data_IF_303071946171
#
_entry.id   IF_303071946171
#
_cell.length_a   1.000
_cell.length_b   1.000
_cell.length_c   1.000
_cell.angle_alpha   90.00
_cell.angle_beta   90.00
_cell.angle_gamma   90.00
#
_symmetry.space_group_name_H-M   'P 1'
#
loop_
_entity.id
_entity.type
_entity.pdbx_description
1 polymer ?
#
# COMPACT_ATOMS: atom_id res chain seq x y z
N UNK A 1 17.00 31.97 -39.32
CA UNK A 1 16.60 32.87 -38.33
C UNK A 1 15.84 31.96 -37.60
N UNK A 2 16.42 32.41 -35.99
CA UNK A 2 16.72 33.79 -35.03
C UNK A 2 14.70 33.98 -34.49
N UNK A 3 14.70 33.18 -33.09
CA UNK A 3 14.16 34.18 -32.09
C UNK A 3 13.01 35.02 -32.66
N UNK A 4 11.77 34.42 -31.97
CA UNK A 4 10.91 35.90 -30.52
C UNK A 4 10.79 34.76 -30.22
N UNK A 5 11.05 34.81 -28.27
CA UNK A 5 10.93 35.65 -27.59
C UNK A 5 8.95 35.88 -27.33
N UNK A 6 8.56 35.45 -25.97
CA UNK A 6 8.77 35.37 -24.83
C UNK A 6 7.82 37.13 -24.39
N UNK A 7 6.76 36.94 -23.93
CA UNK A 7 6.21 37.91 -22.90
C UNK A 7 6.15 37.30 -21.48
N UNK A 8 6.41 38.47 -20.63
CA UNK A 8 5.79 38.52 -19.19
C UNK A 8 4.44 38.84 -19.05
N UNK A 9 3.76 37.92 -18.17
CA UNK A 9 3.69 37.74 -16.43
C UNK A 9 3.60 39.28 -15.91
N UNK A 10 2.31 39.67 -15.42
CA UNK A 10 1.86 40.63 -14.23
C UNK A 10 0.43 40.25 -13.34
N UNK A 11 0.23 39.50 -12.34
CA UNK A 11 -0.88 40.07 -11.49
C UNK A 11 -0.88 39.52 -10.39
N UNK A 12 -0.36 40.44 -9.04
CA UNK A 12 -0.58 39.58 -7.80
C UNK A 12 -1.82 39.73 -7.30
N UNK A 13 -1.98 39.11 -6.58
CA UNK A 13 -2.26 39.49 -4.57
C UNK A 13 -3.64 39.97 -5.13
N UNK A 14 -4.80 40.21 -4.00
CA UNK A 14 -4.42 39.75 -2.67
C UNK A 14 -5.20 38.77 -1.95
N UNK A 15 -4.48 38.04 -0.71
CA UNK A 15 -5.37 37.27 0.38
C UNK A 15 -6.37 38.29 0.58
N UNK A 16 -7.52 37.78 1.14
CA UNK A 16 -8.77 38.16 2.39
C UNK A 16 -8.76 36.74 3.18
N UNK A 17 -8.52 36.09 4.61
CA UNK A 17 -9.22 35.67 5.03
C UNK A 17 -10.55 36.41 5.82
N UNK A 18 -11.03 35.13 6.45
CA UNK A 18 -12.48 35.27 7.44
C UNK A 18 -12.20 34.23 8.10
N UNK A 19 -12.03 34.55 9.54
CA UNK A 19 -12.14 33.63 10.87
C UNK A 19 -13.54 33.70 11.20
N UNK A 20 -14.35 32.14 11.63
CA UNK A 20 -15.06 32.72 12.27
C UNK A 20 -15.25 31.25 13.10
N UNK A 21 -15.46 31.55 14.75
CA UNK A 21 -15.12 30.56 15.23
C UNK A 21 -16.20 30.31 16.73
N UNK A 22 -16.38 29.58 17.31
CA UNK A 22 -17.57 29.08 18.13
C UNK A 22 -18.56 28.01 17.53
N UNK A 23 -19.20 27.48 18.00
CA UNK A 23 -19.03 26.81 19.68
C UNK A 23 -19.08 25.54 19.96
N UNK A 24 -18.91 25.42 21.26
CA UNK A 24 -18.02 23.79 21.59
C UNK A 24 -19.71 23.38 22.17
N UNK A 25 -19.57 21.83 23.24
CA UNK A 25 -20.47 21.06 23.65
C UNK A 25 -21.58 20.23 22.30
N UNK A 26 -21.73 18.98 22.96
CA UNK A 26 -21.06 18.01 24.15
C UNK A 26 -20.89 16.34 23.85
N UNK A 27 -20.53 16.05 24.94
CA UNK A 27 -21.07 14.40 25.47
C UNK A 27 -19.89 13.14 23.82
N UNK A 28 -19.28 12.36 25.02
CA UNK A 28 -19.16 10.73 25.05
C UNK A 28 -20.20 10.17 24.63
N UNK A 29 -19.95 8.76 23.98
CA UNK A 29 -19.37 7.79 25.11
C UNK A 29 -17.58 6.79 24.50
N UNK A 30 -16.58 6.91 25.68
CA UNK A 30 -16.02 5.84 25.26
C UNK A 30 -15.84 4.25 25.08
N UNK A 31 -15.21 3.35 24.32
CA UNK A 31 -14.82 2.15 24.46
C UNK A 31 -13.86 1.52 24.25
N UNK A 32 -13.37 0.43 25.33
CA UNK A 32 -12.13 0.19 25.88
C UNK A 32 -11.77 -1.12 25.06
N UNK A 33 -10.76 -1.06 24.36
CA UNK A 33 -9.71 -2.68 24.70
C UNK A 33 -9.19 -2.90 25.64
N UNK A 34 -8.79 -3.96 26.28
CA UNK A 34 -7.76 -4.61 27.50
C UNK A 34 -6.37 -4.50 27.40
N UNK A 35 -6.24 -4.63 28.32
CA UNK A 35 -4.56 -4.61 28.40
C UNK A 35 -3.87 -6.00 28.86
N UNK A 36 -3.34 -6.67 28.32
CA UNK A 36 -2.23 -7.42 29.10
C UNK A 36 -0.92 -7.42 28.03
N UNK A 37 0.35 -7.02 28.83
CA UNK A 37 1.69 -7.20 28.73
C UNK A 37 2.26 -6.50 29.96
N UNK A 38 3.63 -7.87 30.23
CA UNK A 38 3.75 -7.29 31.76
C UNK A 38 5.12 -6.41 31.04
N UNK A 39 5.90 -5.64 32.45
CA UNK A 39 6.96 -4.83 31.86
C UNK A 39 7.60 -5.18 33.53
N UNK A 40 8.75 -5.77 33.71
CA UNK A 40 9.72 -6.30 34.84
C UNK A 40 10.78 -5.11 35.03
N UNK A 41 11.52 -4.84 35.61
CA UNK A 41 12.40 -4.34 36.65
C UNK A 41 13.79 -4.49 36.08
N UNK A 42 14.69 -3.23 35.56
CA UNK A 42 15.99 -2.68 35.95
C UNK A 42 16.28 -3.00 36.87
N UNK A 43 17.59 -3.05 37.49
CA UNK A 43 18.39 -2.98 38.79
C UNK A 43 19.41 -2.23 38.33
N UNK A 44 20.01 -1.09 39.00
CA UNK A 44 21.20 -0.31 39.26
C UNK A 44 22.52 -1.17 38.99
N UNK A 45 23.10 0.40 38.95
CA UNK A 45 24.69 0.10 38.61
C UNK A 45 25.20 0.94 39.73
N UNK A 46 26.22 0.28 40.71
CA UNK A 46 27.03 1.02 41.91
C UNK A 46 28.88 1.37 40.93
N UNK A 47 29.87 2.51 41.54
CA UNK A 47 30.75 2.53 40.77
C UNK A 47 31.48 2.68 42.09
N UNK A 48 32.85 3.08 42.17
CA UNK A 48 34.25 3.45 43.46
C UNK A 48 34.09 2.31 44.73
N UNK A 49 35.31 2.24 45.18
CA UNK A 49 36.15 2.94 45.00
C UNK A 49 37.25 2.23 45.52
N UNK A 50 38.86 2.61 45.65
CA UNK A 50 40.17 1.89 46.16
C UNK A 50 40.63 2.26 46.81
N UNK A 51 41.71 1.30 47.90
CA UNK A 51 43.17 1.73 48.13
C UNK A 51 43.93 0.71 48.23
N UNK A 52 44.75 0.31 49.12
CA UNK A 52 46.08 1.15 48.70
C UNK A 52 47.50 0.09 48.93
N UNK A 53 48.52 -0.19 47.99
CA UNK A 53 50.11 0.12 48.45
C UNK A 53 50.39 -1.01 49.85
N UNK A 54 51.33 -1.48 49.13
CA UNK A 54 52.61 -1.68 50.53
C UNK A 54 54.00 -2.28 49.38
N UNK A 55 54.99 -2.24 49.67
CA UNK A 55 56.33 -2.30 48.78
C UNK A 55 57.24 -3.14 49.34
N UNK A 56 58.45 -3.98 48.87
CA UNK A 56 59.51 -5.00 49.51
C UNK A 56 60.37 -4.87 48.30
N UNK A 57 62.27 -5.52 49.46
CA UNK A 57 63.35 -5.24 49.08
C UNK A 57 64.25 -6.37 49.57
N UNK A 58 65.25 -6.65 49.33
CA UNK A 58 66.16 -5.92 48.20
C UNK A 58 66.70 -6.72 47.37
N UNK A 59 67.75 -7.74 46.89
CA UNK A 59 69.35 -7.29 46.51
C UNK A 59 69.90 -7.47 45.54
N UNK A 60 71.48 -8.06 45.40
CA UNK A 60 72.29 -8.30 44.62
C UNK A 60 73.01 -9.06 44.89
N UNK A 61 73.72 -9.89 43.65
CA UNK A 61 75.07 -10.81 43.63
C UNK A 61 76.15 -10.51 44.60
N UNK A 62 76.97 -11.69 44.79
CA UNK A 62 78.52 -11.33 43.93
C UNK A 62 78.68 -12.88 43.29
N UNK A 63 79.76 -12.43 42.77
CA UNK A 63 80.33 -13.72 41.97
C UNK A 63 81.44 -14.30 42.50
N UNK A 64 82.12 -15.85 42.22
CA UNK A 64 83.37 -16.15 42.20
C UNK A 64 84.03 -17.59 41.19
N UNK A 65 84.86 -17.93 40.93
CA UNK A 65 85.35 -18.27 39.78
C UNK A 65 86.78 -19.48 39.71
N UNK A 66 86.62 -19.92 38.70
CA UNK A 66 87.80 -20.68 37.79
C UNK A 66 87.98 -22.12 38.30
N UNK A 67 88.21 -22.79 37.56
CA UNK A 67 89.64 -23.96 37.26
C UNK A 67 89.82 -24.94 38.52
N UNK A 68 89.53 -26.34 37.81
CA UNK A 68 90.16 -27.12 36.96
C UNK A 68 89.31 -29.23 37.46
N UNK A 69 89.02 -29.42 36.43
CA UNK A 69 89.32 -30.84 36.39
C UNK A 69 88.64 -31.81 35.04
N UNK A 70 89.03 -31.49 34.34
CA UNK A 70 88.74 -32.85 33.34
C UNK A 70 89.13 -34.02 33.63
N UNK A 71 88.76 -35.28 33.58
CA UNK A 71 89.31 -36.26 33.31
C UNK A 71 87.84 -37.61 33.91
N UNK A 72 87.02 -36.79 35.34
CA UNK A 72 86.15 -37.77 35.57
C UNK A 72 84.59 -38.01 34.96
N UNK A 73 84.24 -36.60 34.29
CA UNK A 73 82.60 -36.01 33.48
C UNK A 73 82.15 -37.20 33.16
N UNK A 74 82.41 -38.24 31.85
CA UNK A 74 81.45 -39.14 30.96
C UNK A 74 80.47 -40.12 31.56
N UNK A 75 81.13 -40.12 32.48
CA UNK A 75 80.44 -41.47 33.41
C UNK A 75 79.62 -41.03 34.32
N UNK A 76 79.48 -39.93 35.44
CA UNK A 76 78.67 -39.20 35.66
C UNK A 76 77.74 -38.58 34.89
N UNK A 77 77.90 -37.96 34.26
CA UNK A 77 77.35 -37.37 33.21
C UNK A 77 76.29 -38.06 32.73
N UNK A 78 76.63 -39.46 31.65
CA UNK A 78 75.98 -40.81 31.33
C UNK A 78 74.73 -41.13 32.50
N UNK A 79 75.21 -41.54 33.47
CA UNK A 79 74.64 -41.82 34.76
C UNK A 79 73.66 -40.62 35.30
N UNK A 80 73.69 -38.97 35.50
CA UNK A 80 73.04 -38.36 35.31
C UNK A 80 71.70 -38.32 34.26
N UNK A 81 72.02 -38.53 33.06
CA UNK A 81 71.16 -38.51 31.91
C UNK A 81 70.44 -39.67 31.52
N UNK A 82 70.55 -40.14 32.72
CA UNK A 82 69.63 -41.74 32.20
C UNK A 82 68.87 -41.29 33.62
N UNK A 83 69.31 -40.95 34.20
CA UNK A 83 68.23 -40.64 35.98
C UNK A 83 67.21 -39.65 35.37
N UNK A 84 67.99 -38.86 34.94
CA UNK A 84 67.02 -37.07 34.49
C UNK A 84 66.09 -37.72 33.22
N UNK A 85 66.51 -38.49 32.52
CA UNK A 85 65.69 -39.28 31.42
C UNK A 85 64.78 -40.09 32.01
N UNK A 86 65.14 -40.97 32.92
CA UNK A 86 63.95 -41.86 34.02
C UNK A 86 62.65 -41.07 34.54
N UNK A 87 63.60 -40.31 35.31
CA UNK A 87 62.94 -38.86 36.35
C UNK A 87 61.98 -38.05 34.92
N UNK A 88 62.29 -37.65 33.66
CA UNK A 88 61.36 -36.92 32.91
C UNK A 88 60.25 -38.08 32.71
N UNK A 89 60.71 -39.40 31.72
CA UNK A 89 59.73 -40.76 31.69
C UNK A 89 58.55 -40.67 32.50
N UNK A 90 59.35 -40.58 33.76
CA UNK A 90 57.95 -40.75 34.86
C UNK A 90 57.66 -39.34 34.95
N UNK A 91 57.78 -38.26 34.99
CA UNK A 91 57.19 -37.07 35.32
C UNK A 91 55.94 -36.83 34.31
N UNK A 92 56.55 -37.16 32.42
CA UNK A 92 55.53 -37.03 31.56
C UNK A 92 54.42 -37.68 31.72
N UNK A 93 54.44 -39.01 32.23
CA UNK A 93 53.24 -40.06 32.06
C UNK A 93 52.71 -39.54 33.59
N UNK A 94 53.23 -39.66 34.84
CA UNK A 94 51.84 -39.06 35.59
C UNK A 94 51.95 -37.45 35.76
N UNK A 95 52.28 -36.78 35.42
CA UNK A 95 51.86 -35.24 34.48
C UNK A 95 50.91 -35.53 33.63
N UNK A 96 51.06 -36.18 32.27
CA UNK A 96 49.68 -36.27 31.35
C UNK A 96 48.86 -37.00 32.10
N UNK A 97 48.59 -38.11 32.45
CA UNK A 97 47.54 -38.82 33.20
C UNK A 97 46.44 -37.96 34.23
N UNK A 98 46.80 -37.18 34.93
CA UNK A 98 46.54 -36.55 35.86
C UNK A 98 45.78 -35.24 35.00
N UNK A 99 46.08 -34.57 33.75
CA UNK A 99 45.81 -33.81 32.94
C UNK A 99 44.66 -34.29 31.48
N UNK A 100 44.96 -35.79 31.64
CA UNK A 100 43.85 -36.38 30.52
C UNK A 100 42.45 -36.05 30.68
N UNK A 101 41.83 -36.51 31.99
CA UNK A 101 40.34 -35.94 32.60
C UNK A 101 40.09 -34.69 32.38
N UNK A 102 41.04 -33.78 33.04
CA UNK A 102 40.60 -32.36 32.80
C UNK A 102 40.51 -31.31 31.51
N UNK A 103 41.56 -32.15 30.11
CA UNK A 103 41.30 -31.57 28.90
C UNK A 103 40.16 -32.45 28.41
N UNK A 104 39.64 -33.80 28.95
CA UNK A 104 38.49 -34.09 28.29
C UNK A 104 37.43 -33.53 28.25
N UNK A 105 37.40 -33.24 29.77
CA UNK A 105 36.11 -32.49 30.25
C UNK A 105 35.86 -31.43 29.54
N UNK A 106 37.45 -30.27 29.24
CA UNK A 106 37.08 -29.54 28.68
C UNK A 106 36.71 -29.12 27.21
N UNK A 107 37.40 -30.09 26.63
CA UNK A 107 37.04 -30.59 25.13
C UNK A 107 35.43 -30.59 24.68
N UNK A 108 34.69 -31.76 26.03
CA UNK A 108 33.25 -32.47 26.02
C UNK A 108 32.71 -30.55 26.05
N UNK A 109 33.23 -29.80 26.72
CA UNK A 109 32.32 -28.21 27.41
C UNK A 109 32.10 -27.56 26.15
N UNK A 110 33.80 -27.36 25.11
CA UNK A 110 34.21 -26.76 24.10
C UNK A 110 32.75 -27.57 22.57
N UNK A 111 32.85 -27.99 22.39
CA UNK A 111 32.58 -28.97 21.69
C UNK A 111 30.67 -29.30 21.73
N UNK A 112 29.87 -29.55 23.04
CA UNK A 112 28.94 -29.23 23.10
C UNK A 112 28.25 -28.02 22.98
N UNK A 113 28.89 -26.91 23.54
CA UNK A 113 29.48 -25.32 23.12
C UNK A 113 29.25 -24.78 21.77
N UNK A 114 29.80 -25.51 20.84
CA UNK A 114 29.68 -25.14 19.80
C UNK A 114 28.92 -25.52 18.97
N UNK A 115 28.58 -27.09 19.57
CA UNK A 115 26.81 -27.79 18.51
C UNK A 115 26.17 -27.19 19.37
N UNK A 116 25.78 -26.64 20.35
CA UNK A 116 24.55 -25.93 20.68
C UNK A 116 24.32 -24.54 20.20
N UNK A 117 25.78 -23.62 19.87
CA UNK A 117 25.71 -22.56 19.10
C UNK A 117 25.35 -23.13 17.21
N UNK A 118 25.42 -24.07 17.59
CA UNK A 118 25.36 -24.49 15.28
C UNK A 118 23.69 -24.75 15.57
N UNK A 119 23.05 -25.62 16.08
CA UNK A 119 21.78 -26.15 16.41
C UNK A 119 20.62 -25.06 16.56
N UNK A 120 21.56 -23.96 17.56
CA UNK A 120 20.51 -22.48 18.01
C UNK A 120 20.39 -21.66 16.94
N UNK A 121 21.68 -21.67 16.10
CA UNK A 121 21.79 -20.67 14.84
C UNK A 121 21.10 -21.11 13.67
N UNK A 122 20.99 -22.73 13.61
CA UNK A 122 19.93 -23.51 12.48
C UNK A 122 18.63 -23.08 12.79
N UNK A 123 18.20 -23.34 14.26
CA UNK A 123 16.89 -22.90 13.93
C UNK A 123 16.64 -21.57 14.27
N UNK A 124 17.19 -20.48 14.74
CA UNK A 124 16.92 -19.00 14.47
C UNK A 124 16.98 -19.16 13.21
N UNK A 125 17.67 -19.60 12.22
CA UNK A 125 17.45 -19.63 10.37
C UNK A 125 15.95 -20.11 9.90
N UNK A 126 15.92 -21.06 10.56
CA UNK A 126 14.26 -22.13 10.08
C UNK A 126 13.15 -20.88 10.67
N UNK A 127 13.31 -20.32 11.78
CA UNK A 127 12.46 -19.24 12.40
C UNK A 127 12.13 -18.43 12.06
N UNK A 128 12.84 -17.87 11.78
CA UNK A 128 13.22 -16.48 10.58
C UNK A 128 12.30 -16.86 9.08
N UNK A 129 13.21 -17.80 8.37
CA UNK A 129 12.52 -18.40 7.37
C UNK A 129 10.95 -18.80 7.25
N UNK A 130 10.52 -19.22 8.42
CA UNK A 130 9.05 -19.93 8.64
C UNK A 130 8.33 -18.48 9.13
N UNK A 131 8.89 -17.15 10.09
CA UNK A 131 7.91 -15.72 10.18
C UNK A 131 7.78 -15.17 8.52
N UNK A 132 9.07 -14.89 7.53
CA UNK A 132 8.97 -14.59 6.42
C UNK A 132 8.30 -14.95 5.47
N UNK A 133 7.76 -16.40 5.71
CA UNK A 133 6.70 -17.00 4.66
C UNK A 133 5.44 -16.66 5.27
N UNK A 134 5.44 -16.78 6.26
CA UNK A 134 4.23 -16.56 7.01
C UNK A 134 3.65 -15.26 6.58
N UNK A 135 4.29 -14.25 7.01
CA UNK A 135 4.18 -12.79 7.11
C UNK A 135 4.16 -12.33 5.30
N UNK A 136 4.92 -12.99 4.51
CA UNK A 136 4.33 -13.11 2.54
C UNK A 136 3.18 -13.49 2.33
N UNK A 137 3.27 -15.10 3.16
CA UNK A 137 1.39 -14.98 2.72
C UNK A 137 0.18 -14.31 3.24
N UNK A 138 0.73 -13.68 4.51
CA UNK A 138 -0.66 -13.15 5.26
C UNK A 138 -0.83 -11.89 4.30
N UNK A 139 0.34 -11.22 3.85
CA UNK A 139 0.26 -9.72 3.10
C UNK A 139 -0.08 -10.24 1.89
N UNK A 140 0.29 -11.62 1.55
CA UNK A 140 -0.94 -11.87 -0.40
C UNK A 140 -2.15 -12.10 -0.10
N UNK A 141 -2.59 -12.94 0.80
CA UNK A 141 -4.03 -13.03 1.64
C UNK A 141 -4.66 -11.62 1.72
N UNK A 142 -3.80 -10.71 2.42
CA UNK A 142 -5.02 -9.45 2.78
C UNK A 142 -4.99 -8.90 1.28
N UNK A 143 -3.79 -8.64 0.79
CA UNK A 143 -3.76 -8.31 -0.42
C UNK A 143 -5.02 -8.24 -1.77
N UNK A 144 -5.15 -9.86 -1.58
CA UNK A 144 -5.94 -10.77 -2.43
C UNK A 144 -7.15 -9.58 -1.80
N UNK A 145 -7.75 -10.71 -0.71
CA UNK A 145 -8.93 -10.03 -0.02
C UNK A 145 -9.41 -8.48 -0.44
N UNK A 146 -8.47 -7.53 -0.49
CA UNK A 146 -8.66 -6.43 -0.80
C UNK A 146 -8.80 -5.67 -2.58
N UNK A 147 -8.04 -6.60 -3.28
CA UNK A 147 -8.27 -6.09 -4.64
C UNK A 147 -9.60 -7.56 -4.83
N UNK A 148 -10.20 -7.98 -4.35
CA UNK A 148 -11.65 -8.43 -4.73
C UNK A 148 -12.96 -8.11 -3.97
N UNK A 149 -12.22 -7.11 -3.27
CA UNK A 149 -12.91 -6.04 -2.55
C UNK A 149 -13.37 -4.99 -3.63
N UNK A 150 -12.46 -4.59 -3.98
CA UNK A 150 -12.49 -3.30 -5.01
C UNK A 150 -13.29 -4.01 -6.13
N UNK A 151 -13.05 -5.06 -6.63
CA UNK A 151 -13.70 -5.54 -7.82
C UNK A 151 -15.59 -5.52 -7.57
N UNK A 152 -15.21 -6.36 -6.21
CA UNK A 152 -17.01 -6.82 -6.08
C UNK A 152 -17.89 -5.80 -5.44
N UNK A 153 -17.05 -5.04 -4.33
CA UNK A 153 -17.63 -3.74 -3.41
C UNK A 153 -18.03 -2.86 -4.42
N UNK A 154 -17.26 -2.20 -5.26
CA UNK A 154 -17.00 -0.82 -6.31
C UNK A 154 -16.77 -0.98 -7.79
N UNK A 155 -15.90 -2.22 -8.88
CA UNK A 155 -15.79 -1.48 -9.82
C UNK A 155 -16.86 -1.98 -10.54
N UNK A 156 -17.39 -3.83 -10.24
CA UNK A 156 -18.70 -4.52 -11.22
C UNK A 156 -19.77 -3.92 -10.92
N UNK A 157 -20.32 -3.32 -9.34
CA UNK A 157 -21.58 -2.73 -9.40
C UNK A 157 -21.47 -1.01 -10.31
N UNK A 158 -20.56 -0.63 -10.07
CA UNK A 158 -20.38 0.59 -11.41
C UNK A 158 -20.58 0.61 -12.36
N UNK A 159 -19.56 -0.54 -12.81
CA UNK A 159 -19.87 -0.91 -14.51
C UNK A 159 -21.38 -1.58 -14.90
N UNK A 160 -22.16 -1.88 -13.73
CA UNK A 160 -23.60 -2.09 -14.38
C UNK A 160 -24.39 -0.89 -14.10
N UNK A 161 -24.42 0.20 -13.19
CA UNK A 161 -24.84 0.99 -13.06
C UNK A 161 -25.41 2.16 -14.49
N UNK A 162 -23.38 2.02 -14.50
CA UNK A 162 -22.89 3.03 -16.01
C UNK A 162 -23.69 2.32 -16.80
N UNK A 163 -23.81 1.26 -17.27
CA UNK A 163 -24.42 0.42 -18.12
C UNK A 163 -25.99 1.04 -18.19
N UNK A 164 -26.14 0.44 -17.35
CA UNK A 164 -28.07 1.03 -17.60
C UNK A 164 -28.17 2.21 -17.31
N UNK A 165 -27.67 2.95 -16.45
CA UNK A 165 -27.63 4.96 -17.25
C UNK A 165 -27.67 4.76 -18.65
N UNK A 166 -26.57 4.26 -19.30
CA UNK A 166 -26.55 4.52 -20.74
C UNK A 166 -27.83 3.90 -21.94
N UNK A 167 -27.68 2.76 -21.03
CA UNK A 167 -29.10 1.99 -21.76
C UNK A 167 -31.02 2.74 -21.83
N UNK A 168 -30.62 3.21 -20.49
CA UNK A 168 -31.98 4.63 -20.12
C UNK A 168 -31.97 5.58 -20.92
N UNK A 169 -30.67 6.17 -21.02
CA UNK A 169 -30.39 7.37 -21.82
C UNK A 169 -31.00 6.87 -23.57
N UNK A 170 -30.42 5.91 -23.76
CA UNK A 170 -30.48 5.41 -25.33
C UNK A 170 -31.71 4.86 -25.73
N UNK A 171 -32.50 4.59 -24.69
CA UNK A 171 -34.50 4.74 -24.62
C UNK A 171 -34.77 5.85 -25.16
N UNK A 172 -35.07 6.55 -23.80
CA UNK A 172 -34.97 8.13 -23.73
C UNK A 172 -34.50 8.87 -25.44
N UNK A 173 -33.75 8.47 -26.00
CA UNK A 173 -32.97 9.31 -27.03
C UNK A 173 -34.13 8.60 -28.07
N UNK A 174 -34.20 7.71 -28.44
CA UNK A 174 -35.31 6.96 -29.43
C UNK A 174 -37.00 7.27 -29.04
N UNK A 175 -37.12 7.96 -27.94
CA UNK A 175 -38.82 7.87 -27.53
C UNK A 175 -38.91 9.59 -28.23
N UNK A 176 -37.66 10.26 -27.92
CA UNK A 176 -37.65 11.65 -28.87
C UNK A 176 -37.81 11.95 -29.87
N UNK A 177 -36.87 11.28 -30.37
CA UNK A 177 -36.71 10.62 -32.14
C UNK A 177 -38.06 10.55 -32.57
N UNK A 178 -39.08 9.52 -31.96
CA UNK A 178 -40.19 8.72 -31.83
C UNK A 178 -41.28 9.82 -31.80
N UNK A 179 -41.41 10.89 -31.18
CA UNK A 179 -42.14 12.02 -31.04
C UNK A 179 -41.74 13.13 -31.56
N UNK A 180 -40.82 13.85 -31.58
CA UNK A 180 -40.62 14.94 -32.30
C UNK A 180 -39.19 14.76 -33.39
N UNK A 181 -39.36 14.23 -34.22
CA UNK A 181 -37.98 13.80 -35.63
C UNK A 181 -37.91 14.74 -36.60
N UNK A 182 -38.36 15.78 -36.16
CA UNK A 182 -38.37 17.26 -36.81
C UNK A 182 -37.22 17.77 -35.98
N UNK A 183 -37.51 18.04 -34.80
CA UNK A 183 -36.73 18.49 -34.11
C UNK A 183 -35.23 17.52 -33.20
N UNK A 184 -35.77 16.09 -33.30
CA UNK A 184 -34.96 15.17 -32.65
C UNK A 184 -34.37 14.50 -33.57
N UNK A 185 -33.10 14.06 -34.36
CA UNK A 185 -32.73 12.82 -34.90
C UNK A 185 -31.18 12.30 -34.89
N UNK A 186 -30.84 11.10 -35.12
CA UNK A 186 -29.88 10.53 -35.15
C UNK A 186 -28.82 10.76 -36.29
N UNK A 187 -27.75 11.52 -36.23
CA UNK A 187 -26.87 11.67 -37.06
C UNK A 187 -25.39 10.98 -37.06
N UNK A 188 -24.65 10.98 -37.58
CA UNK A 188 -23.20 10.42 -37.79
C UNK A 188 -22.25 12.27 -37.49
N UNK A 189 -22.07 12.01 -36.17
CA UNK A 189 -21.03 13.32 -35.54
C UNK A 189 -20.01 12.83 -36.21
N UNK A 190 -20.13 14.10 -37.30
CA UNK A 190 -18.92 14.70 -38.62
C UNK A 190 -17.32 15.32 -37.65
N UNK A 191 -17.87 15.74 -36.27
CA UNK A 191 -16.70 15.99 -35.20
C UNK A 191 -16.08 15.02 -34.73
N UNK A 192 -16.36 13.63 -34.57
CA UNK A 192 -15.88 12.60 -33.87
C UNK A 192 -14.78 11.69 -35.03
N UNK A 193 -13.31 11.71 -34.75
CA UNK A 193 -12.71 10.75 -35.26
C UNK A 193 -13.31 8.92 -35.61
N UNK A 194 -13.98 8.84 -34.60
CA UNK A 194 -14.71 7.50 -34.67
C UNK A 194 -16.26 8.05 -34.86
N UNK A 195 -16.48 7.82 -36.14
CA UNK A 195 -17.93 7.78 -36.60
C UNK A 195 -19.25 7.00 -35.89
N UNK A 196 -19.41 7.93 -35.00
CA UNK A 196 -20.41 7.35 -34.38
C UNK A 196 -22.02 8.14 -34.16
N UNK A 197 -22.76 7.53 -34.36
CA UNK A 197 -24.12 8.23 -34.47
C UNK A 197 -24.65 8.56 -33.30
N UNK A 198 -24.98 9.95 -32.89
CA UNK A 198 -25.50 10.41 -31.87
C UNK A 198 -26.89 11.10 -32.14
N UNK A 199 -27.82 11.19 -31.32
CA UNK A 199 -28.85 12.19 -31.48
C UNK A 199 -28.99 13.71 -31.70
N UNK A 200 -29.15 14.38 -32.58
CA UNK A 200 -29.13 16.31 -32.15
C UNK A 200 -30.05 16.54 -32.64
N UNK A 201 -30.16 18.13 -31.88
CA UNK A 201 -31.16 18.75 -31.50
C UNK A 201 -30.99 19.38 -33.08
N UNK A 202 -32.45 19.87 -33.56
CA UNK A 202 -32.83 21.17 -34.73
C UNK A 202 -33.23 22.15 -34.03
N UNK A 203 -32.22 23.42 -33.87
CA UNK A 203 -33.40 24.74 -33.72
C UNK A 203 -33.45 25.44 -34.58
N UNK A 204 -33.00 25.22 -36.06
CA UNK A 204 -33.75 25.53 -37.48
C UNK A 204 -32.87 24.89 -38.21
N UNK A 205 -32.89 24.67 -39.86
CA UNK A 205 -32.90 24.17 -41.14
C UNK A 205 -31.33 24.03 -40.60
N UNK A 206 -30.57 24.94 -40.39
CA UNK A 206 -29.20 25.29 -40.54
C UNK A 206 -28.32 25.05 -38.90
N UNK A 207 -29.19 24.84 -37.90
CA UNK A 207 -28.75 25.04 -36.62
C UNK A 207 -28.85 23.84 -35.91
N UNK A 208 -28.41 23.14 -35.47
CA UNK A 208 -27.71 21.35 -34.64
C UNK A 208 -26.71 21.56 -33.84
N UNK A 209 -27.77 21.19 -32.61
CA UNK A 209 -26.50 21.03 -31.22
C UNK A 209 -26.67 19.60 -31.25
N UNK A 210 -25.86 18.95 -30.46
CA UNK A 210 -25.36 17.61 -30.22
C UNK A 210 -26.32 17.35 -28.42
N UNK A 211 -27.09 16.27 -28.99
CA UNK A 211 -28.11 16.38 -27.65
C UNK A 211 -27.54 16.09 -26.18
N UNK A 212 -27.96 17.09 -25.05
CA UNK A 212 -27.62 17.18 -24.08
C UNK A 212 -28.58 17.17 -23.29
N UNK A 213 -29.06 16.06 -22.02
CA UNK A 213 -30.06 16.20 -21.29
C UNK A 213 -30.42 16.88 -20.34
N UNK A 214 -29.64 18.00 -19.84
CA UNK A 214 -29.53 18.87 -19.06
C UNK A 214 -30.26 20.04 -19.50
N UNK A 215 -29.37 20.35 -20.88
CA UNK A 215 -30.14 21.47 -21.65
C UNK A 215 -31.19 21.56 -22.25
N UNK A 216 -31.49 20.91 -22.61
CA UNK A 216 -32.51 20.06 -23.27
C UNK A 216 -34.25 20.31 -22.83
N UNK A 217 -33.68 19.62 -21.03
CA UNK A 217 -34.42 19.59 -19.89
C UNK A 217 -35.88 20.32 -20.18
N UNK A 218 -35.67 21.61 -19.88
CA UNK A 218 -36.72 22.76 -19.47
C UNK A 218 -37.63 22.78 -21.05
N UNK A 219 -37.37 22.57 -22.08
CA UNK A 219 -38.17 22.06 -23.62
C UNK A 219 -38.94 20.54 -23.24
N UNK A 220 -38.05 19.67 -22.67
CA UNK A 220 -38.96 18.83 -22.68
C UNK A 220 -39.67 18.27 -21.48
N UNK A 221 -39.47 19.29 -20.28
CA UNK A 221 -40.53 19.31 -19.71
C UNK A 221 -42.25 20.65 -19.72
N UNK A 222 -41.75 20.94 -21.23
CA UNK A 222 -43.22 21.77 -22.00
C UNK A 222 -43.76 20.42 -22.39
N UNK A 223 -42.79 20.31 -23.81
CA UNK A 223 -43.20 19.75 -25.13
C UNK A 223 -43.60 18.10 -24.81
N UNK A 224 -43.02 17.03 -24.34
CA UNK A 224 -42.70 15.80 -23.64
C UNK A 224 -42.96 15.45 -22.46
N UNK A 225 -43.96 15.82 -21.44
CA UNK A 225 -44.01 15.38 -20.40
C UNK A 225 -44.07 14.39 -20.16
N UNK A 226 -44.16 13.18 -20.78
CA UNK A 226 -44.24 11.78 -20.67
C UNK A 226 -42.54 11.28 -20.73
N UNK A 227 -41.52 11.77 -21.16
CA UNK A 227 -40.49 11.58 -20.77
C UNK A 227 -40.01 11.70 -19.38
N UNK A 228 -40.46 12.63 -18.58
CA UNK A 228 -40.05 12.91 -17.14
C UNK A 228 -40.03 12.15 -16.60
N UNK A 229 -41.00 10.60 -16.43
CA UNK A 229 -40.45 9.69 -15.91
C UNK A 229 -39.45 8.78 -16.09
N UNK A 230 -38.86 8.82 -17.69
CA UNK A 230 -37.95 7.96 -17.22
C UNK A 230 -36.63 8.83 -17.13
N UNK A 231 -36.57 10.39 -17.46
CA UNK A 231 -35.25 10.66 -16.75
C UNK A 231 -35.44 10.85 -15.72
N UNK A 232 -36.34 10.64 -14.91
CA UNK A 232 -36.58 10.56 -12.76
C UNK A 232 -35.59 8.93 -13.15
N UNK A 233 -35.89 8.14 -13.74
CA UNK A 233 -35.40 6.48 -13.46
C UNK A 233 -33.67 6.98 -13.89
N UNK A 234 -33.26 7.55 -14.65
CA UNK A 234 -32.04 8.06 -15.02
C UNK A 234 -31.60 8.45 -13.69
N UNK A 235 -32.09 9.58 -13.65
CA UNK A 235 -31.41 10.50 -11.87
C UNK A 235 -31.58 9.18 -10.91
N UNK A 236 -32.48 8.17 -10.58
CA UNK A 236 -32.24 7.35 -9.96
C UNK A 236 -31.16 6.36 -9.79
N UNK A 237 -30.97 5.65 -11.07
CA UNK A 237 -29.84 5.58 -11.54
C UNK A 237 -28.46 5.95 -11.24
N UNK A 238 -28.54 7.41 -11.23
CA UNK A 238 -27.61 8.33 -10.80
C UNK A 238 -27.23 8.10 -9.59
N UNK A 239 -28.38 8.73 -8.71
CA UNK A 239 -28.37 8.34 -7.51
C UNK A 239 -27.69 7.08 -6.53
N UNK A 240 -28.34 5.87 -7.43
CA UNK A 240 -27.56 4.79 -6.86
C UNK A 240 -25.88 4.86 -7.10
N UNK A 241 -25.34 5.36 -8.43
CA UNK A 241 -23.69 5.86 -8.38
C UNK A 241 -23.33 7.04 -7.48
N UNK A 242 -23.82 8.29 -7.45
CA UNK A 242 -23.57 8.77 -6.50
C UNK A 242 -23.22 8.60 -4.90
N UNK A 243 -24.34 7.33 -4.58
CA UNK A 243 -24.09 6.72 -3.36
C UNK A 243 -22.99 5.71 -3.49
N UNK A 244 -22.77 5.06 -4.68
CA UNK A 244 -21.70 4.33 -4.63
C UNK A 244 -20.19 4.60 -4.09
N UNK A 245 -19.93 5.67 -4.88
CA UNK A 245 -18.70 6.69 -4.88
C UNK A 245 -18.97 6.97 -3.83
N UNK A 246 -19.39 7.83 -2.75
CA UNK A 246 -19.65 8.46 -1.37
C UNK A 246 -19.34 7.31 -0.61
N UNK A 247 -19.41 5.86 -0.31
CA UNK A 247 -20.32 4.75 0.26
C UNK A 247 -18.29 4.10 0.30
N UNK A 248 -17.85 4.09 -1.20
CA UNK A 248 -16.56 3.04 -1.57
C UNK A 248 -15.74 3.72 -2.85
N UNK A 249 -15.81 4.94 -2.73
CA UNK A 249 -14.63 5.62 -3.31
C UNK A 249 -12.91 5.46 -2.61
N UNK A 250 -12.53 4.94 -1.20
CA UNK A 250 -11.95 4.22 -0.69
C UNK A 250 -11.24 2.99 -1.30
N UNK A 251 -12.34 2.65 -2.32
CA UNK A 251 -12.15 1.31 -3.31
C UNK A 251 -11.46 1.18 -4.66
N UNK A 252 -11.07 2.72 -5.06
CA UNK A 252 -10.57 2.98 -6.27
C UNK A 252 -8.72 3.03 -6.04
N UNK A 253 -8.23 2.24 -7.25
CA UNK A 253 -7.17 2.85 -7.32
C UNK A 253 -6.51 3.69 -7.16
N UNK A 254 -5.85 4.35 -6.72
CA UNK A 254 -5.27 5.99 -6.28
C UNK A 254 -3.92 5.57 -7.27
N UNK A 255 -3.76 5.29 -7.97
CA UNK A 255 -2.64 5.36 -9.46
C UNK A 255 -3.74 5.89 -10.32
N UNK A 256 -4.64 5.63 -10.15
CA UNK A 256 -6.29 6.60 -11.46
C UNK A 256 -6.67 7.30 -11.29
N UNK A 257 -5.81 8.96 -11.32
CA UNK A 257 -5.90 10.27 -11.33
C UNK A 257 -7.50 10.47 -11.58
N UNK A 258 -7.34 9.88 -13.20
CA UNK A 258 -8.27 10.27 -14.24
C UNK A 258 -9.92 9.74 -14.11
N UNK A 259 -9.86 8.41 -13.39
CA UNK A 259 -11.03 7.95 -13.19
C UNK A 259 -11.43 8.70 -11.66
N UNK A 260 -10.85 9.55 -10.69
CA UNK A 260 -11.15 9.95 -9.63
C UNK A 260 -11.66 11.11 -10.39
N UNK A 261 -10.73 12.05 -10.72
CA UNK A 261 -11.31 13.27 -11.42
C UNK A 261 -12.87 13.18 -12.10
N UNK A 262 -12.99 12.08 -12.82
CA UNK A 262 -14.49 11.61 -13.17
C UNK A 262 -15.24 11.39 -12.63
N UNK A 263 -15.21 10.84 -11.71
CA UNK A 263 -16.37 10.41 -10.11
C UNK A 263 -16.50 11.98 -10.00
N UNK A 264 -15.87 13.40 -9.47
CA UNK A 264 -16.16 14.01 -9.15
C UNK A 264 -16.90 15.05 -10.37
N UNK A 265 -16.84 14.73 -11.30
CA UNK A 265 -16.99 16.04 -12.86
C UNK A 265 -18.47 14.74 -12.66
N UNK A 266 -18.84 13.63 -12.37
CA UNK A 266 -20.10 12.69 -12.16
C UNK A 266 -20.82 13.26 -11.57
N UNK A 267 -20.12 13.67 -10.23
CA UNK A 267 -20.87 14.19 -8.96
C UNK A 267 -21.73 15.36 -9.47
N UNK A 268 -20.82 16.26 -9.78
CA UNK A 268 -21.65 17.65 -10.85
C UNK A 268 -22.55 17.95 -11.24
N UNK A 269 -22.31 16.78 -12.71
CA UNK A 269 -23.27 16.32 -13.30
C UNK A 269 -24.30 15.80 -12.87
N UNK A 270 -24.18 15.04 -12.08
CA UNK A 270 -25.79 14.70 -11.66
C UNK A 270 -26.86 15.53 -11.02
N UNK A 271 -25.59 16.49 -9.86
CA UNK A 271 -26.30 17.43 -8.93
C UNK A 271 -27.06 18.91 -10.53
N UNK A 272 -26.18 19.16 -11.36
CA UNK A 272 -27.05 19.87 -12.44
C UNK A 272 -28.47 18.95 -13.31
N UNK A 273 -28.19 17.84 -13.20
CA UNK A 273 -29.49 16.95 -13.63
C UNK A 273 -30.36 16.90 -12.92
N UNK A 274 -30.29 17.08 -11.74
CA UNK A 274 -31.22 16.44 -10.48
C UNK A 274 -31.98 18.47 -10.04
N UNK A 275 -31.58 19.26 -10.81
CA UNK A 275 -31.96 20.88 -10.42
C UNK A 275 -32.67 20.86 -11.68
N UNK A 276 -32.23 21.04 -13.06
CA UNK A 276 -32.51 21.26 -14.06
C UNK A 276 -34.19 20.34 -14.20
N UNK A 277 -33.88 18.58 -13.94
CA UNK A 277 -35.50 18.00 -13.68
C UNK A 277 -36.26 18.72 -12.22
N UNK A 278 -35.93 19.14 -11.53
CA UNK A 278 -36.48 20.06 -10.74
C UNK A 278 -37.77 21.06 -11.36
N UNK A 279 -36.67 22.09 -12.01
CA UNK A 279 -37.26 23.32 -12.81
C UNK A 279 -38.39 22.86 -14.04
N UNK A 280 -37.76 21.82 -14.66
CA UNK A 280 -38.53 20.99 -15.86
C UNK A 280 -39.89 20.34 -15.11
N UNK A 281 -39.92 20.15 -14.07
CA UNK A 281 -41.17 20.00 -13.47
C UNK A 281 -42.35 21.23 -12.56
N UNK A 282 -41.62 22.14 -12.39
CA UNK A 282 -42.57 23.67 -11.82
C UNK A 282 -42.41 24.38 -13.23
N UNK A 283 -44.24 23.96 -12.76
CA UNK A 283 -44.76 25.15 -14.54
C UNK A 283 -44.62 26.77 -13.88
N UNK A 284 -43.38 27.04 -13.22
CA UNK A 284 -43.71 28.69 -12.40
C UNK A 284 -42.55 29.31 -13.12
N UNK A 285 -42.71 30.66 -13.38
CA UNK A 285 -41.64 31.31 -14.20
C UNK A 285 -40.29 31.84 -12.90
N UNK A 286 -39.86 31.13 -12.65
CA UNK A 286 -38.69 31.10 -11.92
C UNK A 286 -37.74 31.34 -12.99
N UNK A 287 -36.69 32.23 -12.99
CA UNK A 287 -35.20 32.17 -13.99
C UNK A 287 -34.28 30.74 -14.10
N UNK A 288 -34.65 30.20 -15.72
CA UNK A 288 -34.38 29.13 -16.17
C UNK A 288 -32.74 28.93 -15.66
N UNK A 289 -32.27 28.15 -14.55
CA UNK A 289 -31.15 28.39 -14.30
C UNK A 289 -29.99 27.75 -15.32
N UNK A 290 -29.12 28.08 -15.91
CA UNK A 290 -28.45 27.54 -16.81
C UNK A 290 -27.56 26.89 -16.97
N UNK A 291 -27.36 25.35 -16.49
CA UNK A 291 -26.48 24.48 -15.80
C UNK A 291 -25.58 23.62 -17.65
N UNK A 292 -24.64 23.60 -17.78
CA UNK A 292 -23.35 23.46 -18.71
C UNK A 292 -22.72 22.11 -17.65
N UNK A 293 -23.19 21.73 -17.55
CA UNK A 293 -22.05 20.02 -16.53
C UNK A 293 -22.51 18.74 -17.56
N UNK A 294 -21.57 18.76 -18.25
CA UNK A 294 -21.39 17.36 -19.22
C UNK A 294 -21.00 16.07 -18.71
N UNK A 295 -21.81 15.14 -18.70
CA UNK A 295 -21.45 14.15 -18.55
C UNK A 295 -19.91 13.21 -18.86
N UNK A 296 -19.27 13.12 -18.18
CA UNK A 296 -18.01 12.85 -18.66
C UNK A 296 -18.07 11.41 -19.32
N UNK A 297 -17.69 10.74 -20.54
CA UNK A 297 -18.03 10.18 -21.55
C UNK A 297 -16.69 8.86 -21.34
N UNK A 298 -15.52 9.61 -20.66
CA UNK A 298 -14.74 8.34 -19.94
C UNK A 298 -14.99 7.61 -19.18
N UNK A 299 -15.80 8.18 -18.42
CA UNK A 299 -15.81 6.92 -16.91
C UNK A 299 -16.21 5.71 -17.29
N UNK A 300 -17.03 5.41 -18.09
CA UNK A 300 -17.23 4.08 -18.73
C UNK A 300 -15.77 2.82 -18.65
N UNK A 301 -14.43 3.56 -19.56
CA UNK A 301 -13.90 3.14 -19.92
C UNK A 301 -12.71 2.69 -18.75
N UNK A 302 -12.70 4.42 -18.17
CA UNK A 302 -11.38 4.19 -17.14
C UNK A 302 -11.73 3.07 -16.18
N UNK A 303 -13.61 2.62 -15.89
CA UNK A 303 -13.81 1.54 -14.76
C UNK A 303 -13.83 0.48 -15.66
N UNK A 304 -14.07 0.17 -16.95
CA UNK A 304 -13.47 -0.69 -17.25
C UNK A 304 -12.20 -1.33 -17.09
N UNK A 305 -11.25 -0.68 -17.66
CA UNK A 305 -9.64 -0.85 -17.94
C UNK A 305 -9.13 -0.85 -16.26
N UNK A 306 -9.75 -0.32 -15.50
CA UNK A 306 -9.36 -0.61 -13.65
C UNK A 306 -9.61 -2.14 -13.09
N UNK A 307 -11.09 -2.90 -14.11
CA UNK A 307 -11.86 -3.49 -13.40
C UNK A 307 -11.14 -5.06 -14.23
N UNK A 308 -10.53 -4.59 -15.46
CA UNK A 308 -9.99 -5.76 -16.65
C UNK A 308 -8.49 -6.03 -15.66
N UNK A 309 -7.99 -4.50 -15.49
CA UNK A 309 -6.74 -4.86 -14.76
C UNK A 309 -6.40 -5.35 -13.16
N UNK A 310 -7.50 -5.76 -12.43
CA UNK A 310 -7.73 -6.09 -11.08
C UNK A 310 -8.05 -7.95 -11.24
N UNK A 311 -8.82 -7.90 -12.62
CA UNK A 311 -9.51 -8.85 -12.53
C UNK A 311 -8.34 -10.17 -13.29
N UNK A 312 -7.52 -9.42 -14.38
CA UNK A 312 -6.02 -10.16 -14.63
C UNK A 312 -5.32 -10.53 -13.63
N UNK A 313 -5.04 -9.57 -12.30
CA UNK A 313 -4.14 -9.85 -10.96
C UNK A 313 -4.87 -10.56 -10.25
N UNK A 314 -6.02 -11.04 -10.19
CA UNK A 314 -6.27 -12.00 -9.13
C UNK A 314 -6.53 -13.17 -9.75
N UNK A 315 -6.62 -13.45 -11.29
CA UNK A 315 -7.02 -14.64 -11.97
C UNK A 315 -5.21 -15.08 -12.64
N UNK A 316 -4.14 -14.17 -12.04
CA UNK A 316 -2.94 -14.70 -12.11
C UNK A 316 -2.38 -15.37 -10.41
N UNK A 317 -2.78 -15.03 -9.62
CA UNK A 317 -2.37 -14.63 -8.20
C UNK A 317 -3.31 -15.87 -8.16
N UNK A 318 -4.28 -16.42 -9.09
CA UNK A 318 -4.44 -17.79 -8.56
C UNK A 318 -3.97 -18.90 -9.14
N UNK A 319 -3.34 -18.98 -10.26
CA UNK A 319 -2.62 -19.76 -11.00
C UNK A 319 -1.32 -20.04 -10.17
N UNK A 320 -0.84 -18.77 -9.51
CA UNK A 320 0.51 -18.86 -8.91
C UNK A 320 0.83 -20.16 -7.83
N UNK A 321 -0.24 -20.34 -6.85
CA UNK A 321 -0.09 -21.92 -6.36
C UNK A 321 0.18 -22.89 -6.53
N UNK A 322 -0.28 -23.14 -7.25
CA UNK A 322 -0.13 -24.54 -8.90
C UNK A 322 0.91 -24.71 -9.47
N UNK A 323 1.58 -23.29 -9.10
CA UNK A 323 3.08 -23.64 -9.33
C UNK A 323 3.94 -23.76 -8.08
N UNK A 324 3.85 -23.15 -6.70
CA UNK A 324 4.67 -22.81 -5.59
C UNK A 324 4.21 -24.27 -5.03
N UNK A 325 3.05 -24.96 -5.23
CA UNK A 325 2.98 -26.15 -4.74
C UNK A 325 3.88 -27.77 -5.32
N UNK A 326 4.33 -27.15 -6.19
CA UNK A 326 4.51 -28.16 -7.15
C UNK A 326 6.24 -28.30 -7.62
N UNK A 327 6.99 -27.68 -6.16
CA UNK A 327 8.67 -28.25 -6.59
C UNK A 327 9.09 -29.60 -5.92
N UNK A 328 8.96 -30.61 -6.72
CA UNK A 328 9.55 -31.51 -5.79
C UNK A 328 10.79 -31.52 -4.95
#
# INVERSE_FOLDING_TARGET
MLLRTLFLLLALSPLTATINAGELSKTEPSITPPADVQQETEPESPAKTIPNKQEGKFTETPIHSLTDSKQTSINDISASIEELKRTIEHYENAWISKLTPALFGLLGVLSGGLISVLLHRQRISHELRERNAKYSFEIQQQLYTYRNKQLNEFYGPLLVLLTQSKELSMQLHRQLEKWDNVRYRYEVDKTSPEAKSSLFVYHSETEQDAFRLIEELPHIGVSHKEALPQVKEIIRTGIRMAKLIEEKSGLVDPKNIELSGCLGRYLAHLTALKDAYKQAKSSNSEPQRLHNAVFPREIQNLTRLDYDSLRKKIEAWEQEPSRLGATP
#
